data_IF_745845289434
#
_entry.id   IF_745845289434
#
_cell.length_a   1.000
_cell.length_b   1.000
_cell.length_c   1.000
_cell.angle_alpha   90.00
_cell.angle_beta   90.00
_cell.angle_gamma   90.00
#
_symmetry.space_group_name_H-M   'P 1'
#
loop_
_entity.id
_entity.type
_entity.pdbx_description
1 polymer ?
#
# COMPACT_ATOMS: atom_id res chain seq x y z
N UNK A 1 -27.77 11.34 -15.54
CA UNK A 1 -28.68 10.94 -13.96
C UNK A 1 -27.89 9.84 -13.85
N UNK A 2 -28.42 8.64 -14.85
CA UNK A 2 -28.22 7.38 -14.22
C UNK A 2 -26.61 6.64 -13.76
N UNK A 3 -25.48 7.61 -14.04
CA UNK A 3 -24.16 6.89 -13.57
C UNK A 3 -23.74 7.09 -12.15
N UNK A 4 -24.61 8.36 -11.11
CA UNK A 4 -24.77 8.12 -9.75
C UNK A 4 -25.24 7.34 -9.05
N UNK A 5 -26.75 6.74 -9.57
CA UNK A 5 -27.12 5.47 -8.79
C UNK A 5 -26.28 4.63 -9.07
N UNK A 6 -25.32 4.38 -10.28
CA UNK A 6 -24.30 3.21 -10.37
C UNK A 6 -23.55 3.94 -9.41
N UNK A 7 -22.81 4.68 -9.03
CA UNK A 7 -21.44 5.13 -8.56
C UNK A 7 -21.89 5.06 -7.21
N UNK A 8 -23.28 4.87 -6.21
CA UNK A 8 -23.56 4.91 -4.53
C UNK A 8 -23.40 3.37 -4.92
N UNK A 9 -24.20 2.79 -5.43
CA UNK A 9 -23.93 1.05 -5.27
C UNK A 9 -22.68 0.69 -5.43
N UNK A 10 -21.86 1.11 -6.53
CA UNK A 10 -20.44 0.58 -6.33
C UNK A 10 -19.31 1.37 -5.27
N UNK A 11 -19.33 2.30 -4.34
CA UNK A 11 -19.31 2.56 -3.13
C UNK A 11 -19.47 2.09 -2.27
N UNK A 12 -20.92 1.75 -1.66
CA UNK A 12 -21.06 0.62 -0.78
C UNK A 12 -20.99 -0.55 -1.03
N UNK A 13 -20.86 -1.21 -2.41
CA UNK A 13 -19.86 -2.41 -2.24
C UNK A 13 -18.60 -2.71 -2.11
N UNK A 14 -17.78 -1.39 -2.37
CA UNK A 14 -16.66 -1.55 -2.38
C UNK A 14 -16.35 -1.35 -0.95
N UNK A 15 -16.86 -0.74 -0.12
CA UNK A 15 -16.79 -0.69 1.47
C UNK A 15 -17.13 -1.79 1.65
N UNK A 16 -18.40 -2.52 1.56
CA UNK A 16 -18.74 -3.80 2.03
C UNK A 16 -17.25 -4.71 2.15
N UNK A 17 -16.95 -5.52 0.56
CA UNK A 17 -15.95 -5.90 0.46
C UNK A 17 -14.31 -5.33 1.26
N UNK A 18 -14.71 -4.22 1.59
CA UNK A 18 -12.88 -3.87 2.30
C UNK A 18 -11.75 -3.88 1.05
N UNK A 19 -12.58 -3.15 -0.17
CA UNK A 19 -11.93 -2.79 -1.36
C UNK A 19 -10.13 -2.09 -1.12
N UNK A 20 -10.58 -1.01 -0.57
CA UNK A 20 -9.84 0.46 -0.25
C UNK A 20 -8.26 -0.46 0.28
N UNK A 21 -9.16 -1.31 1.61
CA UNK A 21 -7.56 -2.04 2.48
C UNK A 21 -6.97 -3.11 1.58
N UNK A 22 -8.12 -3.72 1.05
CA UNK A 22 -7.01 -4.35 -0.34
C UNK A 22 -6.37 -4.03 -1.39
N UNK A 23 -6.55 -2.92 -2.36
CA UNK A 23 -5.61 -1.85 -2.92
C UNK A 23 -4.75 -1.45 -2.00
N UNK A 24 -4.48 -1.25 -0.84
CA UNK A 24 -3.73 -0.32 -0.28
C UNK A 24 -2.55 -1.84 -0.43
N UNK A 25 -2.38 -2.87 0.65
CA UNK A 25 -1.69 -3.94 -0.01
C UNK A 25 -1.40 -4.54 -0.50
N UNK A 26 -2.15 -4.27 -1.74
CA UNK A 26 -1.92 -4.81 -3.08
C UNK A 26 -0.55 -3.63 -3.67
N UNK A 27 -0.69 -2.56 -3.43
CA UNK A 27 0.42 -1.48 -3.85
C UNK A 27 1.41 -1.35 -3.08
N UNK A 28 1.14 -1.90 -1.79
CA UNK A 28 2.55 -1.89 -0.96
C UNK A 28 3.39 -3.21 -1.38
N UNK A 29 2.61 -4.14 -1.55
CA UNK A 29 3.53 -5.50 -1.84
C UNK A 29 3.94 -5.23 -2.76
N UNK A 30 3.49 -4.50 -4.25
CA UNK A 30 3.77 -4.45 -5.29
C UNK A 30 5.52 -3.69 -5.12
N UNK A 31 5.17 -2.47 -4.42
CA UNK A 31 6.57 -1.66 -4.23
C UNK A 31 7.19 -2.34 -3.49
N UNK A 32 7.34 -3.18 -2.35
CA UNK A 32 8.14 -4.19 -1.79
C UNK A 32 8.91 -4.37 -2.56
N UNK A 33 8.33 -5.41 -3.61
CA UNK A 33 8.77 -6.82 -4.72
C UNK A 33 9.31 -5.90 -5.28
N UNK A 34 9.03 -4.58 -6.20
CA UNK A 34 9.75 -4.11 -6.81
C UNK A 34 11.05 -3.11 -6.85
N UNK A 35 11.30 -2.55 -5.53
CA UNK A 35 12.17 -1.83 -5.05
C UNK A 35 12.97 -2.73 -4.03
N UNK A 36 12.57 -3.63 -2.74
CA UNK A 36 13.50 -4.10 -2.09
C UNK A 36 13.43 -5.69 -2.93
N UNK A 37 13.20 -6.86 -3.55
CA UNK A 37 13.11 -7.33 -4.31
C UNK A 37 12.01 -8.54 -3.53
N UNK A 38 11.92 -9.63 -4.33
CA UNK A 38 10.81 -10.43 -4.62
C UNK A 38 10.65 -11.70 -3.48
N UNK A 39 11.70 -11.47 -2.71
CA UNK A 39 11.66 -13.10 -1.78
C UNK A 39 12.45 -12.53 -0.67
N UNK A 40 12.10 -13.43 1.06
CA UNK A 40 12.96 -13.02 2.09
C UNK A 40 14.40 -14.29 1.66
N UNK A 41 15.44 -13.39 1.97
CA UNK A 41 16.86 -13.97 1.20
C UNK A 41 16.94 -14.90 2.76
N UNK A 42 16.83 -14.47 4.31
CA UNK A 42 17.36 -15.50 5.49
C UNK A 42 16.40 -16.54 5.19
N UNK A 43 17.55 -17.49 5.92
CA UNK A 43 16.50 -18.82 6.35
C UNK A 43 16.24 -19.13 8.15
N UNK A 44 16.42 -18.44 8.64
CA UNK A 44 15.57 -18.64 9.95
C UNK A 44 14.57 -17.91 9.93
N UNK A 45 13.61 -18.01 10.75
CA UNK A 45 12.23 -17.17 10.69
C UNK A 45 12.24 -16.24 11.01
N UNK A 46 12.64 -16.21 12.58
CA UNK A 46 12.72 -14.59 13.20
C UNK A 46 13.65 -13.68 12.04
N UNK A 47 14.67 -14.28 11.78
CA UNK A 47 15.35 -13.78 10.70
C UNK A 47 14.95 -12.97 9.50
N UNK A 48 13.33 -13.80 9.04
CA UNK A 48 12.60 -13.55 8.02
C UNK A 48 11.70 -12.55 8.34
N UNK A 49 11.36 -12.65 9.63
CA UNK A 49 10.37 -11.68 10.30
C UNK A 49 11.27 -10.18 10.39
N UNK A 50 12.57 -10.07 10.88
CA UNK A 50 13.32 -9.04 10.99
C UNK A 50 13.66 -8.47 9.35
N UNK A 51 13.55 -9.54 8.76
CA UNK A 51 13.90 -9.04 7.02
C UNK A 51 12.49 -7.81 6.68
N UNK A 52 11.49 -8.84 6.81
CA UNK A 52 10.38 -8.10 6.19
C UNK A 52 10.00 -6.66 7.11
N UNK A 53 10.12 -6.70 8.56
CA UNK A 53 10.12 -5.12 9.34
C UNK A 53 10.70 -4.60 8.39
N UNK A 54 12.38 -4.59 8.39
CA UNK A 54 13.58 -3.95 7.61
C UNK A 54 13.37 -3.31 6.66
N UNK A 55 12.59 -4.34 5.62
CA UNK A 55 11.79 -3.97 4.35
C UNK A 55 10.92 -2.59 4.38
N UNK A 56 9.78 -2.76 5.01
CA UNK A 56 8.80 -1.95 5.86
C UNK A 56 8.99 -0.45 5.99
N UNK A 57 10.19 -0.88 7.13
CA UNK A 57 10.53 0.71 7.38
C UNK A 57 11.36 1.48 6.11
N UNK A 58 12.34 0.54 5.43
CA UNK A 58 12.78 1.21 4.69
C UNK A 58 12.13 1.78 3.26
N UNK A 59 10.86 1.25 3.33
CA UNK A 59 9.78 1.19 2.23
C UNK A 59 8.66 2.74 2.36
N UNK A 60 8.28 2.80 3.98
CA UNK A 60 7.93 3.69 4.33
C UNK A 60 8.91 5.14 4.23
N UNK A 61 9.68 5.07 5.06
CA UNK A 61 10.94 5.91 4.74
C UNK A 61 11.31 6.55 3.80
N UNK A 62 11.05 5.93 2.65
CA UNK A 62 11.52 6.26 1.09
C UNK A 62 9.94 6.99 0.57
N UNK A 63 8.79 6.83 1.03
CA UNK A 63 7.36 7.32 0.75
C UNK A 63 7.66 8.67 1.53
N UNK A 64 8.13 8.73 2.74
CA UNK A 64 7.71 10.22 3.48
C UNK A 64 8.70 10.84 2.89
N UNK A 65 9.60 10.74 2.42
CA UNK A 65 10.96 11.53 1.54
C UNK A 65 10.68 11.92 0.28
N UNK A 66 9.83 10.94 -0.36
CA UNK A 66 9.28 11.37 -1.87
C UNK A 66 8.06 11.90 -1.48
N UNK A 67 7.57 12.18 -0.42
CA UNK A 67 6.32 13.53 -0.79
C UNK A 67 6.27 14.34 -1.03
N UNK A 68 5.63 15.59 -1.73
CA UNK A 68 5.91 17.00 -2.04
C UNK A 68 5.22 17.56 -0.87
N UNK A 69 5.38 18.89 -0.19
CA UNK A 69 4.75 19.68 0.68
C UNK A 69 3.78 20.57 -0.19
N UNK A 70 2.68 19.83 -0.12
CA UNK A 70 1.65 20.65 -0.84
C UNK A 70 0.72 21.55 0.10
N UNK A 71 1.37 22.90 -0.51
CA UNK A 71 0.67 24.26 0.28
C UNK A 71 -0.16 24.75 -0.71
N UNK A 72 -1.55 25.08 0.24
CA UNK A 72 -2.59 25.30 0.15
C UNK A 72 -2.28 26.87 -0.35
N UNK A 73 -3.06 27.44 -1.60
CA UNK A 73 -3.07 28.70 -2.04
C UNK A 73 -4.15 28.91 -2.48
N UNK A 74 -4.77 30.26 -1.40
CA UNK A 74 -5.88 30.99 -1.22
C UNK A 74 -6.69 31.67 -2.40
#
# INVERSE_FOLDING_TARGET
MANQHLSVNNDVWKKKVGYHRRSVAETAMFRSKTLLGRHLSLHDYDAQVGEAMAMVKALNRMTLLGMPHSVKIA
#
